data_IF_314859915350
#
_entry.id   IF_314859915350
#
_cell.length_a   1.000
_cell.length_b   1.000
_cell.length_c   1.000
_cell.angle_alpha   90.00
_cell.angle_beta   90.00
_cell.angle_gamma   90.00
#
_symmetry.space_group_name_H-M   'P 1'
#
loop_
_entity.id
_entity.type
_entity.pdbx_description
1 polymer ?
#
# COMPACT_ATOMS: atom_id res chain seq x y z
N UNK A 1 -13.45 -8.81 -4.67
CA UNK A 1 -12.70 -7.31 -4.68
C UNK A 1 -13.32 -6.58 -5.90
N UNK A 2 -13.24 -5.49 -4.96
CA UNK A 2 -14.09 -4.25 -5.59
C UNK A 2 -12.86 -3.83 -6.68
N UNK A 3 -13.77 -3.44 -7.75
CA UNK A 3 -12.39 -2.22 -8.77
C UNK A 3 -11.91 -1.21 -8.31
N UNK A 4 -11.06 -0.50 -8.55
CA UNK A 4 -10.55 0.36 -8.32
C UNK A 4 -11.17 1.89 -8.31
N UNK A 5 -11.97 1.86 -9.71
CA UNK A 5 -12.57 3.49 -10.06
C UNK A 5 -13.68 3.41 -9.03
N UNK A 6 -14.77 2.17 -8.78
CA UNK A 6 -15.65 2.18 -7.33
C UNK A 6 -15.29 2.70 -5.95
N UNK A 7 -14.03 2.05 -5.60
CA UNK A 7 -13.24 2.80 -4.46
C UNK A 7 -12.87 4.21 -4.25
N UNK A 8 -12.58 4.84 -5.62
CA UNK A 8 -12.31 5.94 -5.65
C UNK A 8 -13.74 7.28 -5.61
N UNK A 9 -14.41 6.31 -6.27
CA UNK A 9 -15.57 7.31 -6.07
C UNK A 9 -16.53 7.05 -5.13
N UNK A 10 -16.57 6.25 -4.12
CA UNK A 10 -17.13 5.82 -3.03
C UNK A 10 -16.22 7.34 -2.35
N UNK A 11 -14.98 7.16 -2.20
CA UNK A 11 -14.10 8.33 -1.88
C UNK A 11 -14.69 9.75 -2.02
N UNK A 12 -14.69 9.97 -3.36
CA UNK A 12 -14.88 11.23 -3.73
C UNK A 12 -16.66 11.86 -3.01
N UNK A 13 -17.48 10.92 -3.08
CA UNK A 13 -18.73 11.16 -2.41
C UNK A 13 -19.16 11.66 -1.01
N UNK A 14 -18.07 10.98 -0.28
CA UNK A 14 -17.66 10.93 1.07
C UNK A 14 -17.27 12.21 1.45
N UNK A 15 -16.55 12.72 0.86
CA UNK A 15 -15.61 13.62 0.35
C UNK A 15 -16.64 15.22 0.30
N UNK A 16 -17.23 14.84 -0.58
CA UNK A 16 -18.37 15.55 -0.96
C UNK A 16 -19.37 16.05 0.26
N UNK A 17 -19.45 14.91 0.78
CA UNK A 17 -20.32 15.09 1.95
C UNK A 17 -22.10 14.89 2.16
N UNK A 18 -22.64 15.39 0.66
CA UNK A 18 -24.11 15.67 0.79
C UNK A 18 -25.24 14.48 0.38
N UNK A 19 -24.31 13.18 0.52
CA UNK A 19 -24.77 12.15 0.47
C UNK A 19 -25.00 11.26 2.07
N UNK A 20 -25.34 10.24 2.80
CA UNK A 20 -25.63 9.54 3.39
C UNK A 20 -24.96 8.21 2.84
N UNK A 21 -24.31 7.63 3.48
CA UNK A 21 -23.58 6.24 3.16
C UNK A 21 -24.56 5.05 2.43
N UNK A 22 -25.84 5.16 2.91
CA UNK A 22 -26.90 4.57 1.97
C UNK A 22 -27.59 5.00 0.73
N UNK A 23 -27.46 6.31 0.33
CA UNK A 23 -27.41 6.82 -0.55
C UNK A 23 -26.31 6.67 -1.60
N UNK A 24 -24.89 6.55 -0.84
CA UNK A 24 -23.76 6.15 -1.58
C UNK A 24 -24.26 5.20 -2.40
N UNK A 25 -23.99 3.67 -1.58
CA UNK A 25 -24.33 2.79 -1.62
C UNK A 25 -25.36 2.49 -2.68
N UNK A 26 -26.37 2.57 -2.86
CA UNK A 26 -27.19 2.47 -3.71
C UNK A 26 -27.12 3.46 -5.23
N UNK A 27 -26.67 4.34 -5.65
CA UNK A 27 -26.17 4.94 -6.23
C UNK A 27 -24.88 4.15 -7.27
N UNK A 28 -24.23 3.35 -6.33
CA UNK A 28 -22.81 2.86 -7.15
C UNK A 28 -22.73 0.95 -7.06
N UNK A 29 -24.23 0.60 -6.46
CA UNK A 29 -24.85 -0.87 -6.69
C UNK A 29 -23.31 -1.32 -5.51
N UNK A 30 -23.06 -0.72 -4.66
CA UNK A 30 -22.13 -1.50 -3.19
C UNK A 30 -23.13 -1.89 -2.44
N UNK A 31 -22.57 -2.52 -1.46
CA UNK A 31 -23.46 -2.73 0.17
C UNK A 31 -22.98 -1.71 1.06
N UNK A 32 -23.95 -1.19 2.06
CA UNK A 32 -23.64 -0.30 2.62
C UNK A 32 -22.30 -0.67 3.93
N UNK A 33 -21.89 -1.87 3.81
CA UNK A 33 -20.93 -2.06 4.35
C UNK A 33 -19.72 -2.03 4.11
N UNK A 34 -19.72 -1.75 2.45
CA UNK A 34 -18.11 -1.71 1.77
C UNK A 34 -18.46 0.10 2.18
N UNK A 35 -18.86 1.04 1.85
CA UNK A 35 -19.21 2.25 2.29
C UNK A 35 -18.56 2.86 2.99
N UNK A 36 -19.19 1.65 4.42
CA UNK A 36 -18.56 1.97 6.32
C UNK A 36 -17.31 1.51 6.02
N UNK A 37 -16.82 0.24 5.19
CA UNK A 37 -15.74 0.09 5.38
C UNK A 37 -14.22 1.12 5.21
N UNK A 38 -14.83 1.91 3.84
CA UNK A 38 -13.71 2.97 3.31
C UNK A 38 -14.05 4.10 4.07
N UNK A 39 -14.93 4.43 4.78
CA UNK A 39 -15.33 5.89 5.22
C UNK A 39 -14.73 5.53 6.83
N UNK A 40 -14.51 4.27 7.46
CA UNK A 40 -13.82 3.79 8.59
C UNK A 40 -12.41 3.64 7.92
N UNK A 41 -12.06 3.76 7.08
CA UNK A 41 -10.66 3.30 6.67
C UNK A 41 -9.81 2.06 7.06
N UNK A 42 -10.94 0.68 7.35
CA UNK A 42 -10.32 -0.40 7.36
C UNK A 42 -10.57 -0.96 6.20
N UNK A 43 -10.60 -0.28 5.10
CA UNK A 43 -9.98 -0.67 4.00
C UNK A 43 -9.16 0.79 3.32
N UNK A 44 -8.01 -0.30 2.81
CA UNK A 44 -7.24 0.90 2.29
C UNK A 44 -7.84 1.22 1.11
N UNK A 45 -7.68 2.41 0.42
CA UNK A 45 -7.63 2.85 -0.76
C UNK A 45 -6.82 1.55 -2.34
N UNK A 46 -7.06 0.68 -2.03
CA UNK A 46 -6.62 0.13 -3.06
C UNK A 46 -7.93 -1.19 -3.80
N UNK A 47 -8.18 -0.87 -4.90
CA UNK A 47 -8.73 -1.90 -5.38
C UNK A 47 -8.02 -2.28 -6.55
N UNK A 48 -8.49 -3.79 -7.01
CA UNK A 48 -7.81 -4.46 -8.07
C UNK A 48 -8.29 -3.72 -9.30
N UNK A 49 -6.58 -3.56 -9.63
CA UNK A 49 -6.45 -2.63 -11.15
C UNK A 49 -7.51 -2.99 -12.12
N UNK A 50 -8.76 -2.60 -12.83
CA UNK A 50 -9.37 -2.72 -14.16
C UNK A 50 -8.36 -3.90 -14.99
N UNK A 51 -8.30 -5.19 -15.26
CA UNK A 51 -7.01 -5.29 -15.67
C UNK A 51 -7.53 -4.66 -17.28
N UNK A 52 -6.38 -4.09 -17.20
CA UNK A 52 -6.09 -3.28 -19.00
C UNK A 52 -5.56 -4.13 -19.59
N UNK A 53 -6.20 -4.45 -20.41
CA UNK A 53 -5.72 -5.54 -21.65
C UNK A 53 -4.18 -5.97 -21.62
N UNK A 54 -3.45 -6.87 -20.85
CA UNK A 54 -2.26 -6.90 -20.62
C UNK A 54 -2.39 -7.58 -22.72
N UNK A 55 -1.32 -6.27 -23.62
CA UNK A 55 -1.31 -6.64 -24.61
C UNK A 55 0.03 -8.01 -24.58
N UNK A 56 0.15 -8.98 -25.39
CA UNK A 56 1.08 -9.82 -25.26
C UNK A 56 2.23 -9.09 -25.55
N UNK A 57 2.44 -8.32 -26.62
CA UNK A 57 3.55 -7.85 -27.02
C UNK A 57 4.47 -6.70 -25.31
N UNK A 58 3.84 -7.25 -24.48
CA UNK A 58 4.80 -6.55 -23.64
C UNK A 58 6.23 -7.34 -23.46
N UNK A 59 7.12 -6.97 -23.40
CA UNK A 59 8.88 -7.23 -23.88
C UNK A 59 8.89 -8.42 -22.91
N UNK A 60 8.93 -9.38 -22.83
CA UNK A 60 9.15 -10.50 -21.67
C UNK A 60 10.62 -10.25 -20.66
N UNK A 61 10.21 -9.35 -19.71
CA UNK A 61 11.36 -8.75 -18.78
C UNK A 61 11.53 -9.72 -18.54
N UNK A 62 12.99 -10.56 -18.79
CA UNK A 62 14.24 -11.39 -18.64
C UNK A 62 15.04 -11.06 -17.14
N UNK A 63 14.90 -11.87 -16.60
CA UNK A 63 15.43 -11.83 -15.37
C UNK A 63 17.37 -11.97 -15.83
N UNK A 64 18.13 -10.75 -15.39
CA UNK A 64 19.46 -10.82 -15.44
C UNK A 64 20.11 -10.85 -14.81
N UNK A 65 21.11 -11.75 -14.71
CA UNK A 65 22.69 -11.33 -13.13
C UNK A 65 22.81 -9.88 -13.25
N UNK A 66 22.56 -9.40 -12.14
CA UNK A 66 22.98 -8.34 -11.52
C UNK A 66 24.74 -7.89 -11.71
N UNK A 67 25.44 -7.36 -12.68
CA UNK A 67 27.12 -7.11 -12.22
C UNK A 67 27.31 -6.41 -10.77
N UNK A 68 26.56 -5.90 -10.56
CA UNK A 68 27.05 -5.28 -9.33
C UNK A 68 27.17 -6.03 -7.80
N UNK A 69 26.17 -7.26 -7.79
CA UNK A 69 25.51 -8.58 -6.54
C UNK A 69 25.49 -9.88 -6.89
N UNK A 70 25.60 -10.29 -8.07
CA UNK A 70 25.27 -11.60 -9.20
C UNK A 70 23.90 -12.04 -8.59
N UNK A 71 23.47 -10.77 -8.02
CA UNK A 71 21.86 -11.92 -8.22
C UNK A 71 20.98 -11.97 -9.78
N UNK A 72 19.89 -12.96 -9.58
CA UNK A 72 19.28 -12.91 -10.86
C UNK A 72 17.60 -11.64 -10.81
N UNK A 73 18.03 -10.94 -11.23
CA UNK A 73 17.12 -9.68 -10.98
C UNK A 73 16.54 -9.18 -12.48
N UNK A 74 15.12 -8.79 -12.14
CA UNK A 74 14.77 -7.95 -13.51
C UNK A 74 15.64 -6.80 -12.78
N UNK A 75 16.41 -5.94 -13.95
CA UNK A 75 16.83 -4.63 -13.91
C UNK A 75 16.06 -3.33 -14.00
N UNK A 76 16.24 -2.37 -13.23
CA UNK A 76 17.50 -2.33 -12.10
C UNK A 76 17.39 -3.15 -11.04
N UNK A 77 18.57 -3.58 -10.50
CA UNK A 77 18.70 -4.67 -9.33
C UNK A 77 18.25 -3.70 -7.93
N UNK A 78 16.78 -4.40 -7.98
CA UNK A 78 16.17 -3.71 -6.67
C UNK A 78 16.88 -4.46 -5.75
N UNK A 79 17.58 -5.43 -5.83
CA UNK A 79 18.37 -5.83 -4.35
C UNK A 79 19.38 -4.98 -3.85
N UNK A 80 20.06 -4.49 -5.15
CA UNK A 80 21.33 -3.51 -4.48
C UNK A 80 20.86 -2.00 -4.18
N UNK A 81 19.63 -1.55 -4.86
CA UNK A 81 18.94 -0.44 -4.24
C UNK A 81 18.26 -0.61 -2.90
N UNK A 82 18.17 -1.47 -2.36
CA UNK A 82 17.34 -2.33 -0.60
C UNK A 82 18.83 -2.18 -0.19
N UNK A 83 20.23 -2.75 -0.38
CA UNK A 83 21.50 -3.10 0.30
C UNK A 83 21.81 -1.76 0.76
N UNK A 84 21.54 -0.74 -0.59
CA UNK A 84 22.25 0.71 -0.28
C UNK A 84 21.39 1.75 0.42
N UNK A 85 19.71 1.22 0.54
CA UNK A 85 18.95 1.62 1.57
C UNK A 85 19.41 1.52 3.12
N UNK A 86 19.39 0.49 2.93
CA UNK A 86 19.77 -0.08 4.35
C UNK A 86 20.99 0.25 5.09
N UNK A 87 22.18 0.73 4.46
CA UNK A 87 23.25 1.43 4.60
C UNK A 87 22.96 2.41 4.97
N UNK A 88 22.16 3.84 4.49
CA UNK A 88 21.41 4.81 4.51
C UNK A 88 21.22 4.77 5.69
N UNK A 89 20.01 4.12 6.16
CA UNK A 89 19.31 3.84 7.54
C UNK A 89 20.39 3.56 8.62
N UNK A 90 21.09 2.93 8.59
CA UNK A 90 21.87 2.76 9.23
C UNK A 90 23.24 3.81 9.86
N UNK A 91 23.23 4.93 8.54
CA UNK A 91 24.25 6.04 8.85
C UNK A 91 23.15 6.45 9.46
N UNK A 92 21.91 6.99 8.94
CA UNK A 92 21.11 8.24 9.58
C UNK A 92 20.43 7.57 11.10
N UNK A 93 20.50 6.92 11.54
CA UNK A 93 20.34 6.17 12.71
C UNK A 93 21.13 6.86 14.05
N UNK A 94 20.74 8.34 14.69
CA UNK A 94 20.96 8.99 15.58
C UNK A 94 21.30 7.79 16.31
N UNK A 95 22.59 7.49 16.91
CA UNK A 95 23.19 6.61 18.31
C UNK A 95 22.45 7.71 19.89
N UNK A 96 21.30 7.77 20.07
CA UNK A 96 20.87 7.71 21.14
C UNK A 96 20.50 6.25 22.05
N UNK A 97 22.03 5.97 22.49
CA UNK A 97 21.63 4.98 23.35
C UNK A 97 21.00 5.95 24.97
N UNK A 98 20.24 5.60 25.30
CA UNK A 98 19.14 5.80 26.34
C UNK A 98 17.90 5.25 26.82
N UNK A 99 17.94 4.32 27.84
CA UNK A 99 17.47 3.74 28.89
C UNK A 99 15.48 3.95 28.41
N UNK A 100 14.93 2.51 28.47
CA UNK A 100 14.03 2.29 28.73
C UNK A 100 13.84 1.57 30.15
N UNK A 101 13.88 2.16 31.02
CA UNK A 101 13.50 1.77 32.46
C UNK A 101 11.92 0.68 31.74
N UNK A 102 11.87 -0.28 32.16
CA UNK A 102 11.15 -1.02 32.50
C UNK A 102 10.49 -1.00 33.54
N UNK A 103 9.82 0.16 34.39
CA UNK A 103 8.43 0.64 35.32
C UNK A 103 7.59 -0.86 35.24
N UNK A 104 7.49 -1.67 36.16
CA UNK A 104 6.13 -2.52 35.98
C UNK A 104 5.47 -1.80 37.45
N UNK A 105 3.87 -2.13 36.54
CA UNK A 105 3.54 -1.34 37.89
C UNK A 105 3.18 -2.79 38.91
N UNK A 106 2.92 -2.36 39.91
CA UNK A 106 2.26 -2.78 41.09
C UNK A 106 0.84 -3.28 41.12
N UNK A 107 0.40 -4.10 40.95
CA UNK A 107 -1.04 -4.00 41.17
C UNK A 107 -1.25 -5.33 42.45
N UNK A 108 -1.76 -4.21 42.88
CA UNK A 108 -2.56 -5.00 44.52
C UNK A 108 -2.82 -6.35 44.75
#
# INVERSE_FOLDING_TARGET
MLALETVMEVRRLLVEGHLSHRKIALQLGVSRGIVNSIASGRRGLHGRETTTNYSYDSPELVAQRCRGCGAMVYMPCLLCRARQYRVRQQRDEPQHSCHRAIHKPRVA
#
